data_IF_397899678217
#
_entry.id   IF_397899678217
#
_cell.length_a   1.000
_cell.length_b   1.000
_cell.length_c   1.000
_cell.angle_alpha   90.00
_cell.angle_beta   90.00
_cell.angle_gamma   90.00
#
_symmetry.space_group_name_H-M   'P 1'
#
loop_
_entity.id
_entity.type
_entity.pdbx_description
1 polymer ?
#
# COMPACT_ATOMS: atom_id res chain seq x y z
N UNK A 1 36.92 37.87 17.65
CA UNK A 1 35.83 37.29 17.76
C UNK A 1 34.93 36.74 16.99
N UNK A 2 35.09 35.52 16.64
CA UNK A 2 34.46 34.41 15.52
C UNK A 2 33.27 34.72 15.94
N UNK A 3 32.08 35.29 14.92
CA UNK A 3 31.16 35.11 15.08
C UNK A 3 30.95 33.22 14.29
N UNK A 4 30.42 32.37 15.37
CA UNK A 4 30.13 31.60 14.99
C UNK A 4 28.96 31.20 14.27
N UNK A 5 29.15 31.45 13.14
CA UNK A 5 27.94 31.38 12.29
C UNK A 5 27.13 30.35 12.39
N UNK A 6 26.47 29.58 13.03
CA UNK A 6 25.62 28.55 13.35
C UNK A 6 25.25 27.64 11.88
N UNK A 7 25.66 27.01 11.40
CA UNK A 7 25.18 26.43 10.19
C UNK A 7 23.46 26.11 9.96
N UNK A 8 22.88 26.59 9.43
CA UNK A 8 21.46 25.93 9.16
C UNK A 8 21.24 24.76 9.18
N UNK A 9 20.99 23.97 9.81
CA UNK A 9 20.93 22.07 9.64
C UNK A 9 19.02 21.65 9.60
N UNK A 10 18.31 22.58 9.46
CA UNK A 10 17.24 22.35 8.97
C UNK A 10 16.25 23.81 8.81
N UNK A 11 15.36 23.24 8.13
CA UNK A 11 14.19 24.22 7.79
C UNK A 11 13.02 23.74 8.36
N UNK A 12 11.70 24.51 9.93
CA UNK A 12 10.32 24.29 9.88
C UNK A 12 9.61 24.17 8.73
N UNK A 13 9.20 23.63 7.80
CA UNK A 13 8.51 23.41 6.99
C UNK A 13 7.22 22.98 7.47
N UNK A 14 6.23 22.77 7.80
CA UNK A 14 4.54 22.34 8.09
C UNK A 14 3.99 21.91 6.43
N UNK A 15 3.74 20.71 6.33
CA UNK A 15 3.39 20.31 5.60
C UNK A 15 1.81 19.79 6.24
N UNK A 16 0.85 20.05 5.52
CA UNK A 16 -0.36 19.82 5.41
C UNK A 16 -1.35 19.44 4.58
N UNK A 17 -1.92 18.36 3.70
CA UNK A 17 -2.64 17.74 2.75
C UNK A 17 -3.65 17.51 2.94
N UNK A 18 -4.66 18.52 2.50
CA UNK A 18 -6.35 18.00 2.57
C UNK A 18 -6.91 17.85 1.28
N UNK A 19 -7.41 16.43 1.26
CA UNK A 19 -7.69 16.07 -0.53
C UNK A 19 -8.61 15.33 -0.33
N UNK A 20 -9.72 14.88 -1.50
CA UNK A 20 -10.44 14.05 -1.49
C UNK A 20 -9.54 12.99 -2.46
N UNK A 21 -9.74 12.17 -2.27
CA UNK A 21 -8.86 10.98 -2.97
C UNK A 21 -10.44 10.17 -3.88
N UNK A 22 -9.79 9.77 -4.99
CA UNK A 22 -10.51 8.79 -6.09
C UNK A 22 -10.29 8.04 -6.37
N UNK A 23 -10.87 6.74 -5.90
CA UNK A 23 -9.89 5.20 -6.26
C UNK A 23 -9.62 4.76 -7.84
N UNK A 24 -10.28 5.78 -8.60
CA UNK A 24 -10.58 5.52 -10.50
C UNK A 24 -11.35 3.73 -10.41
N UNK A 25 -11.43 3.06 -11.47
CA UNK A 25 -12.62 2.06 -11.78
C UNK A 25 -11.88 0.71 -11.06
N UNK A 26 -11.10 0.63 -11.09
CA UNK A 26 -10.53 -0.33 -10.37
C UNK A 26 -10.32 -0.78 -9.06
N UNK A 27 -9.92 0.14 -8.46
CA UNK A 27 -9.76 0.56 -7.17
C UNK A 27 -10.89 0.69 -6.24
N UNK A 28 -12.09 1.18 -6.88
CA UNK A 28 -12.99 1.30 -6.50
C UNK A 28 -14.04 -0.22 -6.70
N UNK A 29 -13.70 -0.78 -7.59
CA UNK A 29 -14.34 -1.85 -7.17
C UNK A 29 -13.89 -3.15 -6.00
N UNK A 30 -12.49 -3.06 -6.25
CA UNK A 30 -11.74 -3.70 -5.15
C UNK A 30 -12.26 -3.19 -3.56
N UNK A 31 -12.38 -1.83 -3.02
CA UNK A 31 -12.92 -1.83 -2.19
C UNK A 31 -14.47 -2.01 -1.79
N UNK A 32 -15.25 -1.95 -3.31
CA UNK A 32 -16.89 -2.59 -3.23
C UNK A 32 -16.34 -4.14 -2.53
N UNK A 33 -15.98 -4.91 -3.19
CA UNK A 33 -15.71 -6.59 -2.67
C UNK A 33 -15.00 -6.81 -1.68
N UNK A 34 -13.80 -5.64 -0.89
CA UNK A 34 -13.34 -6.05 0.23
C UNK A 34 -14.42 -5.33 1.54
N UNK A 35 -15.37 -4.57 1.27
CA UNK A 35 -16.21 -4.34 2.27
C UNK A 35 -17.28 -5.73 1.92
N UNK A 36 -17.43 -6.35 1.08
CA UNK A 36 -18.37 -7.50 1.56
C UNK A 36 -17.21 -9.35 1.69
N UNK A 37 -16.27 -8.84 2.33
CA UNK A 37 -15.33 -9.89 2.59
C UNK A 37 -14.38 -10.87 1.61
N UNK A 38 -14.34 -10.21 0.12
CA UNK A 38 -14.34 -10.64 -0.84
C UNK A 38 -12.75 -10.36 -1.09
N UNK A 39 -11.40 -10.64 -1.38
CA UNK A 39 -10.36 -10.43 -1.78
C UNK A 39 -9.72 -10.56 -3.52
N UNK A 40 -9.95 -9.44 -3.89
CA UNK A 40 -9.79 -10.28 -5.21
C UNK A 40 -8.51 -9.09 -5.77
N UNK A 41 -7.80 -10.14 -6.68
CA UNK A 41 -6.83 -9.40 -7.86
C UNK A 41 -7.38 -9.41 -9.02
N UNK A 42 -6.51 -9.02 -9.96
CA UNK A 42 -6.86 -8.79 -11.53
C UNK A 42 -5.50 -9.17 -12.21
N UNK A 43 -5.52 -10.43 -13.49
CA UNK A 43 -4.53 -11.08 -13.71
C UNK A 43 -4.19 -10.39 -15.25
N UNK A 44 -3.21 -10.79 -15.59
CA UNK A 44 -2.47 -9.91 -17.19
C UNK A 44 -2.82 -10.81 -17.99
N UNK A 45 -3.48 -10.49 -19.27
CA UNK A 45 -3.66 -11.68 -20.13
C UNK A 45 -2.81 -12.29 -20.69
N UNK A 46 -1.37 -11.64 -20.53
CA UNK A 46 0.26 -11.98 -21.59
C UNK A 46 1.39 -12.33 -20.37
N UNK A 47 1.24 -12.27 -19.55
CA UNK A 47 2.19 -12.58 -18.29
C UNK A 47 1.46 -13.56 -16.99
N UNK A 48 0.09 -13.58 -17.18
CA UNK A 48 -0.29 -13.89 -16.14
C UNK A 48 -0.38 -13.52 -14.32
N UNK A 49 0.28 -12.55 -13.96
CA UNK A 49 0.56 -12.19 -13.20
C UNK A 49 -0.42 -11.44 -12.35
N UNK A 50 -1.03 -11.60 -11.41
CA UNK A 50 -1.45 -11.45 -10.24
C UNK A 50 -1.74 -10.04 -9.54
N UNK A 51 -2.03 -9.03 -9.87
CA UNK A 51 -2.11 -8.01 -8.90
C UNK A 51 -3.15 -7.53 -7.66
N UNK A 52 -2.93 -7.07 -6.63
CA UNK A 52 -3.55 -7.09 -5.66
C UNK A 52 -3.15 -5.95 -4.81
N UNK A 53 -3.69 -4.84 -4.55
CA UNK A 53 -4.72 -4.05 -4.82
C UNK A 53 -4.85 -4.18 -6.65
N UNK A 54 -5.56 -4.19 -7.48
CA UNK A 54 -5.92 -4.16 -8.84
C UNK A 54 -5.63 -2.85 -9.67
N UNK A 55 -4.60 -2.70 -10.21
CA UNK A 55 -3.93 -1.79 -10.97
C UNK A 55 -4.83 -0.92 -11.88
N UNK A 56 -5.44 -1.92 -12.62
CA UNK A 56 -6.19 -1.79 -13.86
C UNK A 56 -5.00 -2.23 -15.21
N UNK A 57 -3.87 -2.31 -14.75
CA UNK A 57 -2.66 -2.68 -16.24
C UNK A 57 -1.10 -3.50 -15.82
N UNK A 58 -0.95 -3.74 -16.65
CA UNK A 58 -0.18 -4.87 -16.23
C UNK A 58 1.53 -3.51 -15.72
N UNK A 59 2.46 -3.83 -14.85
CA UNK A 59 3.47 -3.00 -14.80
C UNK A 59 4.32 -3.50 -15.90
N UNK A 60 4.94 -4.79 -15.98
CA UNK A 60 5.80 -5.24 -17.04
C UNK A 60 5.27 -5.61 -18.43
N UNK A 61 4.10 -5.88 -19.10
CA UNK A 61 3.45 -5.74 -20.19
C UNK A 61 2.87 -4.66 -20.93
N UNK A 62 2.10 -3.70 -20.00
CA UNK A 62 1.88 -2.44 -20.73
C UNK A 62 0.87 -2.74 -20.85
N UNK A 63 -0.22 -3.40 -20.72
CA UNK A 63 -1.91 -3.76 -21.43
C UNK A 63 -2.34 -3.94 -19.84
N UNK A 64 -4.00 -4.02 -20.24
CA UNK A 64 -5.72 -3.80 -19.46
C UNK A 64 -5.34 -4.94 -18.67
N UNK A 65 -5.51 -4.95 -17.18
CA UNK A 65 -5.68 -6.97 -16.64
C UNK A 65 -7.05 -6.18 -15.89
N UNK A 66 -8.35 -7.13 -16.62
CA UNK A 66 -9.59 -6.96 -16.66
C UNK A 66 -10.28 -8.42 -15.68
N UNK A 67 -9.17 -9.07 -15.87
CA UNK A 67 -9.65 -10.41 -15.25
C UNK A 67 -9.78 -10.56 -13.89
N UNK A 68 -10.65 -10.74 -13.13
CA UNK A 68 -10.67 -10.53 -11.66
C UNK A 68 -10.96 -12.17 -11.29
N UNK A 69 -9.69 -12.48 -10.21
CA UNK A 69 -8.97 -13.54 -9.69
C UNK A 69 -9.76 -12.84 -8.01
N UNK A 70 -10.60 -14.05 -7.71
CA UNK A 70 -10.84 -14.31 -5.94
C UNK A 70 -9.57 -15.26 -5.65
N UNK A 71 -9.54 -14.59 -4.42
CA UNK A 71 -8.07 -14.88 -3.25
C UNK A 71 -8.77 -15.54 -2.67
N UNK A 72 -7.94 -16.07 -2.13
CA UNK A 72 -8.12 -16.27 0.18
C UNK A 72 -7.40 -15.49 1.23
N UNK A 73 -8.20 -15.60 2.08
CA UNK A 73 -7.83 -14.73 2.79
C UNK A 73 -5.94 -15.34 3.61
N UNK A 74 -5.55 -15.94 3.09
CA UNK A 74 -4.18 -16.13 3.36
C UNK A 74 -3.12 -15.54 2.88
N UNK A 75 -2.08 -15.21 3.35
CA UNK A 75 -0.55 -14.49 2.52
C UNK A 75 0.44 -15.20 3.05
N UNK A 76 1.14 -14.68 2.58
CA UNK A 76 2.59 -14.53 3.32
C UNK A 76 3.28 -13.43 3.45
N UNK A 77 4.17 -13.45 4.23
CA UNK A 77 4.93 -12.13 5.29
C UNK A 77 5.90 -12.62 4.18
N UNK A 78 5.97 -11.95 3.70
CA UNK A 78 7.72 -11.47 2.97
C UNK A 78 8.71 -10.37 3.87
N UNK A 79 8.12 -9.33 4.69
CA UNK A 79 8.88 -8.66 5.34
C UNK A 79 8.01 -8.10 6.49
N UNK A 80 8.74 -7.46 7.59
CA UNK A 80 7.72 -6.66 8.39
C UNK A 80 8.83 -5.36 9.18
N UNK A 81 8.26 -4.95 9.69
CA UNK A 81 8.68 -3.63 10.26
C UNK A 81 7.69 -3.39 11.85
N UNK A 82 8.66 -3.14 13.03
CA UNK A 82 8.03 -3.01 14.24
C UNK A 82 8.05 -1.30 14.40
N UNK A 83 6.94 -0.60 14.14
CA UNK A 83 6.96 0.78 14.88
C UNK A 83 6.71 1.19 15.79
N UNK A 84 7.93 1.41 16.97
CA UNK A 84 8.17 1.76 18.06
C UNK A 84 8.20 3.41 18.00
N UNK A 85 8.16 4.23 16.98
CA UNK A 85 8.11 5.88 17.33
C UNK A 85 6.66 6.29 16.95
N UNK A 86 6.19 7.02 18.20
CA UNK A 86 5.30 7.83 17.79
C UNK A 86 5.40 8.86 16.57
N UNK A 87 4.40 8.91 15.74
CA UNK A 87 4.04 10.15 14.63
C UNK A 87 3.04 11.08 15.02
N UNK A 88 3.05 12.45 15.12
CA UNK A 88 1.88 13.63 14.93
C UNK A 88 0.82 12.86 14.42
N UNK A 89 -0.56 12.94 15.06
CA UNK A 89 -1.30 13.23 14.33
C UNK A 89 -1.60 11.59 13.73
N UNK A 90 -1.06 10.59 14.48
CA UNK A 90 -1.46 9.24 13.99
C UNK A 90 -2.34 8.81 14.81
N UNK A 91 -3.57 8.17 14.31
CA UNK A 91 -4.42 7.41 15.02
C UNK A 91 -4.01 5.93 15.92
N UNK A 92 -3.42 5.46 15.56
CA UNK A 92 -2.35 4.30 15.74
C UNK A 92 -1.28 4.42 16.69
N UNK A 93 -1.54 3.94 17.76
CA UNK A 93 -0.26 4.26 19.08
C UNK A 93 0.65 3.04 18.73
N UNK A 94 2.02 3.48 18.50
CA UNK A 94 3.30 2.46 19.30
C UNK A 94 2.86 1.56 19.92
N UNK A 95 3.51 0.32 20.06
CA UNK A 95 4.12 -0.71 19.18
C UNK A 95 3.12 -1.05 18.23
N UNK A 96 3.16 -0.81 16.55
CA UNK A 96 2.62 -1.90 15.58
C UNK A 96 3.33 -2.49 14.64
N UNK A 97 3.11 -3.05 14.43
CA UNK A 97 3.33 -4.07 12.79
C UNK A 97 3.21 -3.71 11.73
N UNK A 98 4.01 -3.23 10.66
CA UNK A 98 3.78 -3.15 9.19
C UNK A 98 4.33 -4.33 8.94
N UNK A 99 3.58 -4.98 7.51
CA UNK A 99 4.16 -6.07 7.01
C UNK A 99 3.80 -5.95 5.40
N UNK A 100 4.76 -6.67 4.93
CA UNK A 100 4.52 -6.55 3.11
C UNK A 100 4.20 -8.23 3.08
N UNK A 101 3.05 -8.11 2.47
CA UNK A 101 2.27 -9.08 2.71
C UNK A 101 2.08 -10.11 0.80
N UNK A 102 2.03 -11.38 0.26
CA UNK A 102 1.85 -11.81 -0.78
C UNK A 102 0.61 -12.70 -0.28
N UNK A 103 -0.41 -12.17 -0.81
CA UNK A 103 -1.73 -13.26 -0.96
C UNK A 103 -1.92 -14.55 -1.83
N UNK A 104 -1.81 -15.78 -1.31
CA UNK A 104 -2.12 -16.58 -2.32
C UNK A 104 -2.35 -16.37 -3.40
N UNK A 105 -1.97 -16.73 -4.25
CA UNK A 105 -2.62 -16.60 -5.95
C UNK A 105 -1.58 -15.67 -6.33
N UNK A 106 -1.34 -14.41 -5.55
CA UNK A 106 -0.65 -13.08 -5.92
C UNK A 106 0.54 -12.89 -6.55
N UNK A 107 0.95 -12.82 -7.25
CA UNK A 107 2.41 -12.61 -7.57
C UNK A 107 3.05 -10.68 -7.34
N UNK A 108 2.19 -9.84 -6.28
CA UNK A 108 2.84 -8.93 -6.00
C UNK A 108 2.22 -8.53 -4.50
N UNK A 109 3.40 -7.97 -3.69
CA UNK A 109 2.95 -7.72 -1.89
C UNK A 109 2.46 -6.26 -2.01
N UNK A 110 1.60 -6.40 -0.93
CA UNK A 110 0.86 -4.82 -0.79
C UNK A 110 0.84 -5.10 0.55
N UNK A 111 1.16 -3.72 1.66
CA UNK A 111 1.71 -3.54 2.87
C UNK A 111 0.45 -3.19 3.49
N UNK A 112 0.40 -3.64 4.92
CA UNK A 112 -0.84 -3.91 6.05
C UNK A 112 -0.77 -4.10 7.18
N UNK A 113 -1.37 -3.48 8.02
CA UNK A 113 -1.15 -3.71 9.60
C UNK A 113 -1.50 -4.98 9.76
N UNK A 114 -0.52 -5.27 10.76
CA UNK A 114 -0.87 -5.99 11.36
C UNK A 114 -1.00 -6.35 12.91
N UNK A 115 -2.01 -7.27 13.21
CA UNK A 115 -2.44 -7.34 14.41
C UNK A 115 -1.75 -8.19 15.40
#
# INVERSE_FOLDING_TARGET
MSDEQQAITGIKAPIFLKYNFTAGTAGARFLTQIKQGVLTGQRCPKCSAVYVPPRGSCAACGVATEEEVVLSDKATVQSFTIVSIPIPNNPIQPPYIIANLVPDGANVSFIHLMS
#
